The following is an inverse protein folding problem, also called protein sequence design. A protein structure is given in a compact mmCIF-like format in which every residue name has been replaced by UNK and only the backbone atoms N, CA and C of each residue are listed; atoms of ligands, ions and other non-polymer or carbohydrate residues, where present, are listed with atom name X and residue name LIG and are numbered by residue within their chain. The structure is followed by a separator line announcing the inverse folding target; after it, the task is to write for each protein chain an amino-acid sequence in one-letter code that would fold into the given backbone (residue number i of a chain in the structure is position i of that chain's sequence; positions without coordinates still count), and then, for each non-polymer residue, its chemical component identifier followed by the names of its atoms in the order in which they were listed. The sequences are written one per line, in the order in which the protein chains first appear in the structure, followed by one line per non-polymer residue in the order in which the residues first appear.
data_IF_368632571710
#
_entry.id   IF_368632571710
#
_cell.length_a   1.000
_cell.length_b   1.000
_cell.length_c   1.000
_cell.angle_alpha   90.00
_cell.angle_beta   90.00
_cell.angle_gamma   90.00
#
_symmetry.space_group_name_H-M   'P 1'
#
loop_
_entity.id
_entity.type
_entity.pdbx_description
1 polymer ?
#
# COMPACT_ATOMS: atom_id res chain seq x y z
N UNK A 1 -5.42 -20.14 13.49
CA UNK A 1 -4.90 -18.27 13.86
C UNK A 1 -5.71 -18.31 14.66
N UNK A 2 -5.54 -16.99 15.10
CA UNK A 2 -6.23 -16.33 16.79
C UNK A 2 -6.62 -15.25 16.10
N UNK A 3 -7.82 -14.49 16.93
CA UNK A 3 -8.91 -13.59 16.16
C UNK A 3 -7.53 -12.19 16.39
N UNK A 4 -6.97 -12.47 18.10
CA UNK A 4 -6.14 -11.06 17.85
C UNK A 4 -4.83 -10.64 16.52
N UNK A 5 -4.75 -12.32 15.86
CA UNK A 5 -3.38 -11.98 14.76
C UNK A 5 -4.43 -10.81 13.09
N UNK A 6 -5.96 -11.21 13.17
CA UNK A 6 -6.77 -10.38 12.63
C UNK A 6 -6.92 -9.39 12.71
N UNK A 7 -6.60 -8.90 14.02
CA UNK A 7 -6.88 -7.41 14.19
C UNK A 7 -5.52 -6.52 13.96
N UNK A 8 -4.50 -7.39 13.42
CA UNK A 8 -3.42 -6.93 13.23
C UNK A 8 -3.05 -6.38 11.86
N UNK A 9 -4.04 -7.23 11.30
CA UNK A 9 -3.50 -6.99 9.62
C UNK A 9 -3.63 -5.78 9.08
N UNK A 10 -2.81 -4.76 9.19
CA UNK A 10 -2.90 -3.58 8.37
C UNK A 10 -4.16 -3.60 6.45
N UNK A 11 -4.84 -3.08 6.42
CA UNK A 11 -5.48 -3.30 5.54
C UNK A 11 -4.81 -1.87 4.36
N UNK A 12 -4.25 -1.66 3.28
CA UNK A 12 -3.86 -0.85 2.39
C UNK A 12 -4.39 -0.93 1.30
N UNK A 13 -4.82 0.46 1.16
CA UNK A 13 -5.66 0.98 0.27
C UNK A 13 -5.03 1.44 -1.28
N UNK A 14 -4.48 0.48 -1.96
CA UNK A 14 -3.37 1.14 -3.03
C UNK A 14 -3.54 1.77 -3.88
N UNK A 15 -3.03 3.04 -4.04
CA UNK A 15 -3.96 4.71 -4.43
C UNK A 15 -4.93 5.11 -4.33
N UNK A 16 -5.35 4.86 -3.01
CA UNK A 16 -6.81 5.34 -2.19
C UNK A 16 -7.97 3.76 -2.16
N UNK A 17 -7.28 3.15 -3.52
CA UNK A 17 -8.39 1.79 -3.12
C UNK A 17 -9.63 2.49 -5.03
N UNK A 18 -10.05 1.51 -4.87
CA UNK A 18 -11.03 1.81 -6.23
C UNK A 18 -12.64 2.15 -6.00
N UNK A 19 -12.35 3.18 -5.12
CA UNK A 19 -13.41 3.59 -4.54
C UNK A 19 -13.99 4.83 -5.56
N UNK A 20 -12.83 5.27 -6.31
CA UNK A 20 -13.02 6.65 -7.53
C UNK A 20 -11.32 6.52 -8.32
N UNK A 21 -11.45 7.12 -8.79
CA UNK A 21 -10.75 7.01 -10.00
C UNK A 21 -8.78 7.44 -9.26
N UNK A 22 -7.97 6.63 -9.32
CA UNK A 22 -6.75 6.35 -8.63
C UNK A 22 -6.14 7.36 -8.73
N UNK A 23 -4.79 7.84 -6.75
CA UNK A 23 -4.14 9.04 -6.65
C UNK A 23 -5.21 9.93 -6.80
N UNK A 24 -6.68 10.13 -7.01
CA UNK A 24 -7.21 11.55 -6.67
C UNK A 24 -7.60 12.07 -5.26
N UNK A 25 -7.96 13.37 -5.09
CA UNK A 25 -8.52 13.80 -4.08
C UNK A 25 -9.82 12.77 -3.50
N UNK A 26 -11.03 13.02 -4.60
CA UNK A 26 -12.15 12.29 -4.31
C UNK A 26 -11.74 10.78 -3.96
N UNK A 27 -10.64 10.25 -4.31
CA UNK A 27 -10.68 8.84 -3.90
C UNK A 27 -10.05 8.64 -2.82
N UNK A 28 -9.12 9.05 -2.42
CA UNK A 28 -8.68 9.07 -0.92
C UNK A 28 -9.58 9.80 0.12
N UNK A 29 -10.55 11.23 0.10
CA UNK A 29 -11.32 11.09 0.35
C UNK A 29 -12.51 10.29 1.27
N UNK A 30 -12.81 9.50 0.28
CA UNK A 30 -13.51 8.53 -0.09
C UNK A 30 -12.92 7.20 0.56
N UNK A 31 -11.79 6.79 1.03
CA UNK A 31 -10.94 5.84 0.90
C UNK A 31 -10.87 6.28 2.78
N UNK A 32 -10.90 7.15 3.15
CA UNK A 32 -10.73 7.50 4.60
C UNK A 32 -12.70 7.51 5.51
N UNK A 33 -13.32 7.86 4.61
CA UNK A 33 -14.38 7.81 4.68
C UNK A 33 -14.93 6.47 5.24
N UNK A 34 -14.52 5.62 4.36
CA UNK A 34 -14.55 4.21 4.50
C UNK A 34 -14.08 3.53 5.56
N UNK A 35 -12.72 3.90 6.39
CA UNK A 35 -12.22 3.85 7.16
C UNK A 35 -13.12 4.35 8.91
N UNK A 36 -13.24 5.24 8.10
CA UNK A 36 -14.43 5.92 9.65
C UNK A 36 -15.62 4.61 9.67
N UNK A 37 -16.00 4.08 8.44
CA UNK A 37 -17.42 3.54 8.87
C UNK A 37 -16.90 1.82 9.40
N UNK A 38 -15.52 1.49 9.19
CA UNK A 38 -15.02 0.38 9.74
C UNK A 38 -13.87 0.73 10.73
N UNK A 39 -13.99 1.23 11.51
CA UNK A 39 -13.42 1.75 12.96
C UNK A 39 -12.50 0.67 13.22
N UNK A 40 -12.75 -0.35 13.32
CA UNK A 40 -12.29 -1.86 13.60
C UNK A 40 -11.08 -2.45 13.13
N UNK A 41 -10.67 -1.62 11.71
CA UNK A 41 -10.09 -1.71 10.77
C UNK A 41 -8.77 -1.09 10.81
N UNK A 42 -7.35 -2.15 11.44
CA UNK A 42 -6.56 -1.03 10.81
C UNK A 42 -5.86 -0.62 9.47
N UNK A 43 -6.42 0.10 8.94
CA UNK A 43 -6.46 0.93 7.55
C UNK A 43 -5.06 1.88 7.40
N UNK A 44 -4.85 1.93 6.10
CA UNK A 44 -3.84 2.62 5.76
C UNK A 44 -4.13 3.29 3.97
N UNK A 45 -3.79 4.46 3.66
CA UNK A 45 -4.16 4.73 2.68
C UNK A 45 -2.59 4.64 2.47
N UNK A 46 -2.78 3.44 0.65
CA UNK A 46 -1.11 4.20 -0.38
C UNK A 46 -1.18 4.76 -1.59
N UNK A 47 -0.16 5.85 -1.77
CA UNK A 47 -0.29 6.91 -2.77
C UNK A 47 1.14 7.14 -3.25
N UNK A 48 1.33 7.52 -4.47
CA UNK A 48 2.49 7.59 -5.81
C UNK A 48 2.99 8.86 -5.27
N UNK A 49 4.28 9.76 -5.34
CA UNK A 49 4.51 11.11 -5.53
C UNK A 49 5.48 11.23 -6.94
N UNK A 50 5.40 12.41 -7.20
CA UNK A 50 6.26 12.95 -8.35
C UNK A 50 6.45 14.19 -8.06
N UNK A 51 7.66 14.55 -8.33
CA UNK A 51 8.06 16.08 -8.37
C UNK A 51 7.14 16.63 -10.05
N UNK A 52 6.70 18.05 -9.44
CA UNK A 52 6.49 18.91 -10.89
C UNK A 52 7.45 19.57 -10.76
N UNK A 53 7.31 20.58 -12.37
CA UNK A 53 7.98 22.13 -12.27
C UNK A 53 8.92 22.06 -11.15
N UNK A 54 9.74 22.67 -11.20
CA UNK A 54 10.26 23.58 -10.40
C UNK A 54 10.11 25.02 -10.22
N UNK A 55 10.07 25.76 -9.23
CA UNK A 55 9.26 27.33 -9.61
C UNK A 55 10.33 28.13 -10.00
N UNK A 56 9.89 28.92 -10.50
CA UNK A 56 10.96 30.09 -10.91
C UNK A 56 11.88 30.54 -10.27
N UNK A 57 12.14 30.47 -8.73
CA UNK A 57 13.01 30.91 -7.79
C UNK A 57 13.94 29.85 -8.28
N UNK A 58 14.15 28.29 -8.71
CA UNK A 58 14.71 26.96 -8.50
C UNK A 58 14.52 26.25 -7.55
N UNK A 59 13.67 26.52 -6.96
CA UNK A 59 13.17 25.78 -5.27
C UNK A 59 12.56 24.65 -6.27
N UNK A 60 11.99 23.91 -5.32
CA UNK A 60 11.12 22.80 -5.75
C UNK A 60 9.57 22.97 -5.35
N UNK A 61 9.11 22.91 -6.20
CA UNK A 61 7.48 22.52 -5.82
C UNK A 61 7.19 21.44 -4.43
N UNK A 62 6.31 22.03 -4.06
CA UNK A 62 5.38 20.61 -3.27
C UNK A 62 5.14 19.40 -4.40
N UNK A 63 5.22 18.34 -4.04
CA UNK A 63 5.02 17.14 -4.59
C UNK A 63 3.59 16.88 -4.74
N UNK A 64 3.51 16.28 -6.37
CA UNK A 64 2.09 15.90 -6.59
C UNK A 64 1.70 14.17 -6.31
N UNK A 65 0.66 14.06 -5.92
CA UNK A 65 0.22 12.48 -5.97
C UNK A 65 0.13 11.68 -7.64
N UNK A 66 0.72 11.48 -8.08
CA UNK A 66 0.34 10.52 -9.09
C UNK A 66 1.36 9.37 -9.32
N UNK A 67 0.98 8.36 -9.90
CA UNK A 67 1.58 7.51 -10.24
C UNK A 67 2.90 7.13 -11.11
N UNK A 68 2.09 7.81 -12.68
CA UNK A 68 3.01 7.29 -13.61
C UNK A 68 3.95 8.79 -13.83
N UNK A 69 5.30 9.52 -14.52
CA UNK A 69 5.76 9.66 -14.71
C UNK A 69 5.16 10.72 -15.76
N UNK A 70 3.87 10.20 -16.72
CA UNK A 70 3.22 10.90 -17.32
C UNK A 70 2.24 11.16 -16.74
N UNK A 71 1.24 12.31 -17.22
CA UNK A 71 -0.20 13.04 -16.89
C UNK A 71 -0.98 11.68 -17.97
N UNK A 72 -0.58 11.06 -18.98
CA UNK A 72 -1.21 10.80 -20.06
C UNK A 72 -2.56 9.47 -19.93
N UNK A 73 -2.06 8.76 -19.06
CA UNK A 73 -2.89 7.61 -18.64
C UNK A 73 -4.09 7.84 -17.92
N UNK A 74 -3.83 8.53 -16.71
CA UNK A 74 -4.94 9.00 -15.72
C UNK A 74 -6.12 10.50 -16.09
N UNK A 75 -4.81 11.26 -16.97
CA UNK A 75 -5.80 12.61 -17.47
C UNK A 75 -6.13 13.33 -18.47
N UNK A 76 -6.96 13.94 -19.06
CA UNK A 76 -6.49 14.32 -20.60
C UNK A 76 -5.67 14.78 -20.52
N UNK A 77 -4.73 15.35 -20.28
CA UNK A 77 -3.65 16.04 -20.46
C UNK A 77 -2.67 14.90 -21.08
N UNK A 78 -1.65 15.94 -21.70
CA UNK A 78 -0.23 14.63 -22.46
C UNK A 78 0.95 15.54 -22.26
N UNK A 79 2.25 15.00 -21.49
CA UNK A 79 3.42 15.34 -21.17
C UNK A 79 3.61 14.45 -19.85
N UNK A 80 5.12 15.09 -19.63
CA UNK A 80 6.26 14.20 -18.21
C UNK A 80 5.51 15.32 -16.96
N UNK A 81 5.01 14.74 -15.56
CA UNK A 81 4.82 15.79 -14.88
C UNK A 81 5.37 16.57 -14.26
N UNK A 82 6.86 16.32 -14.86
CA UNK A 82 8.03 17.49 -14.24
C UNK A 82 7.89 18.80 -15.30
N UNK A 83 7.01 18.69 -16.05
CA UNK A 83 6.83 19.85 -17.33
C UNK A 83 5.80 20.47 -16.79
N UNK A 84 4.65 19.94 -15.83
CA UNK A 84 3.85 20.89 -15.38
C UNK A 84 4.10 21.46 -14.16
N UNK A 85 3.89 22.67 -13.76
CA UNK A 85 3.74 23.38 -12.55
C UNK A 85 2.42 22.71 -11.66
N UNK A 86 2.69 23.28 -10.75
CA UNK A 86 1.65 22.31 -10.05
C UNK A 86 0.08 22.65 -9.61
N UNK A 87 -0.02 24.04 -10.41
CA UNK A 87 -1.38 24.62 -10.64
C UNK A 87 -1.83 23.71 -11.71
N UNK A 88 -1.10 23.56 -12.67
CA UNK A 88 -1.38 23.21 -14.21
C UNK A 88 -1.86 21.68 -13.43
N UNK A 89 -1.13 20.97 -13.08
CA UNK A 89 -1.60 19.61 -12.64
C UNK A 89 -2.67 19.25 -12.05
N UNK A 90 -2.93 20.26 -10.89
CA UNK A 90 -4.28 20.14 -10.13
C UNK A 90 -5.31 20.45 -10.79
N UNK A 91 -5.33 21.59 -11.88
CA UNK A 91 -6.48 21.68 -12.89
C UNK A 91 -6.56 20.81 -14.16
N UNK A 92 -5.70 19.01 -13.83
CA UNK A 92 -5.88 18.61 -15.39
C UNK A 92 -6.96 17.84 -15.19
N UNK A 93 -8.20 17.70 -16.48
CA UNK A 93 -9.31 17.18 -15.69
C UNK A 93 -8.79 15.53 -15.88
N UNK A 94 -9.62 14.66 -14.76
CA UNK A 94 -9.19 13.30 -14.80
C UNK A 94 -9.84 12.81 -15.60
N UNK A 95 -9.06 11.36 -16.58
CA UNK A 95 -10.17 10.71 -17.89
C UNK A 95 -10.65 10.19 -16.72
N UNK A 96 -12.43 10.43 -16.98
CA UNK A 96 -12.74 9.45 -15.93
C UNK A 96 -13.61 8.19 -17.06
N UNK A 97 -12.99 6.79 -16.49
CA UNK A 97 -13.48 5.59 -17.27
C UNK A 97 -14.83 5.13 -16.91
N UNK A 98 -15.83 5.75 -15.72
CA UNK A 98 -17.20 5.39 -15.88
C UNK A 98 -17.91 6.27 -14.87
N UNK A 99 -18.54 6.29 -15.66
CA UNK A 99 -19.65 7.71 -14.73
C UNK A 99 -20.86 6.73 -15.21
N UNK A 100 -21.64 6.37 -13.79
CA UNK A 100 -22.77 6.67 -13.90
C UNK A 100 -23.07 7.54 -12.36
N UNK A 101 -23.65 8.87 -13.07
CA UNK A 101 -23.21 9.93 -11.71
C UNK A 101 -24.73 10.14 -11.35
N UNK A 102 -25.00 9.76 -10.16
CA UNK A 102 -26.66 10.41 -9.46
C UNK A 102 -26.43 11.67 -9.02
N UNK A 103 -26.82 12.31 -8.35
CA UNK A 103 -26.95 13.99 -8.10
C UNK A 103 -27.31 13.68 -6.80
N UNK A 104 -26.98 13.96 -5.72
CA UNK A 104 -27.48 13.56 -4.32
C UNK A 104 -26.78 15.02 -3.60
N UNK A 105 -27.93 16.12 -2.64
CA UNK A 105 -27.32 17.11 -2.00
C UNK A 105 -27.01 17.24 -0.93
N UNK A 106 -25.51 17.42 -1.11
CA UNK A 106 -24.83 17.67 0.28
C UNK A 106 -25.76 17.74 1.44
N UNK A 107 -25.60 16.57 2.45
CA UNK A 107 -26.07 16.58 4.00
C UNK A 107 -24.65 16.32 4.85
N UNK A 108 -24.54 17.05 5.63
CA UNK A 108 -23.50 16.70 6.78
C UNK A 108 -23.84 15.19 6.92
N UNK A 109 -22.91 14.13 6.48
CA UNK A 109 -23.03 12.70 7.34
C UNK A 109 -22.14 12.31 7.92
N UNK A 110 -22.44 11.62 9.04
CA UNK A 110 -21.75 10.75 10.32
C UNK A 110 -21.92 9.44 9.72
N UNK A 111 -20.83 8.67 10.10
CA UNK A 111 -20.60 7.33 10.07
C UNK A 111 -22.00 6.65 10.89
N UNK A 112 -22.47 5.20 10.96
CA UNK A 112 -23.35 5.03 11.47
C UNK A 112 -22.88 5.31 13.29
N UNK A 113 -21.57 4.86 13.33
CA UNK A 113 -20.83 4.97 15.21
C UNK A 113 -20.52 6.65 15.19
N UNK A 114 -21.04 7.22 14.70
CA UNK A 114 -21.20 8.82 15.00
C UNK A 114 -19.58 9.82 14.45
N UNK A 115 -18.94 9.17 13.45
CA UNK A 115 -17.68 9.60 13.20
C UNK A 115 -17.93 10.28 11.68
N UNK A 116 -17.44 11.78 11.95
CA UNK A 116 -17.59 13.14 10.88
C UNK A 116 -17.10 12.25 9.55
N UNK A 117 -17.75 11.83 8.42
CA UNK A 117 -16.95 12.05 7.70
C UNK A 117 -16.79 12.99 6.39
N UNK A 118 -16.03 12.94 5.50
CA UNK A 118 -15.48 13.80 4.69
C UNK A 118 -16.38 14.25 3.69
N UNK A 119 -16.67 15.54 3.44
CA UNK A 119 -17.24 15.80 1.67
C UNK A 119 -16.53 15.50 0.65
N UNK A 120 -16.72 14.47 -0.21
CA UNK A 120 -16.78 14.57 -1.58
C UNK A 120 -17.41 15.29 -2.91
N UNK A 121 -16.20 16.23 -3.83
CA UNK A 121 -17.28 17.18 -4.40
C UNK A 121 -16.42 16.70 -5.91
N UNK A 122 -17.40 17.30 -6.72
CA UNK A 122 -17.06 17.14 -8.02
C UNK A 122 -15.45 17.81 -8.34
N UNK A 123 -15.22 19.03 -7.95
CA UNK A 123 -13.44 19.51 -8.05
C UNK A 123 -12.52 18.84 -6.84
N UNK A 124 -12.67 17.59 -6.44
CA UNK A 124 -12.38 16.91 -5.70
C UNK A 124 -11.43 15.97 -6.49
N UNK A 125 -11.84 15.70 -7.91
CA UNK A 125 -11.61 14.38 -8.58
C UNK A 125 -10.44 15.45 -9.68
N UNK A 126 -8.95 15.44 -9.40
CA UNK A 126 -8.07 15.76 -9.47
C UNK A 126 -6.91 15.26 -8.61
N UNK A 127 -5.82 15.85 -9.45
CA UNK A 127 -4.72 15.84 -8.66
C UNK A 127 -4.43 16.25 -7.49
N UNK A 128 -4.02 15.40 -6.40
CA UNK A 128 -3.87 16.72 -5.69
C UNK A 128 -1.83 16.12 -5.12
N UNK A 129 -2.00 17.62 -4.35
CA UNK A 129 -0.35 17.96 -3.66
C UNK A 129 -0.63 16.82 -2.80
N UNK A 130 0.87 16.01 -2.25
CA UNK A 130 1.22 15.45 -1.09
C UNK A 130 0.25 16.24 0.05
N UNK A 131 0.56 17.51 0.38
CA UNK A 131 0.26 17.83 1.93
C UNK A 131 -0.99 17.91 1.79
N UNK A 132 -1.70 17.86 0.65
CA UNK A 132 -3.43 18.24 0.86
C UNK A 132 -3.42 16.72 0.98
N UNK A 133 -3.21 15.39 0.87
CA UNK A 133 -4.13 14.33 1.42
C UNK A 133 -3.00 13.77 2.87
N UNK A 134 -2.40 14.61 2.97
CA UNK A 134 -2.08 14.34 4.62
C UNK A 134 -2.38 15.17 5.78
N UNK A 135 -2.95 16.45 5.04
CA UNK A 135 -4.21 17.16 6.05
C UNK A 135 -5.16 17.00 6.40
N UNK A 136 -6.25 16.26 4.77
CA UNK A 136 -7.12 15.80 5.13
C UNK A 136 -6.82 14.23 5.66
N UNK A 137 -6.33 13.79 6.30
CA UNK A 137 -5.93 12.12 6.44
C UNK A 137 -5.74 12.36 8.14
N UNK A 138 -5.09 13.81 8.88
CA UNK A 138 -4.54 13.89 10.04
C UNK A 138 -6.11 14.76 10.24
N UNK A 139 -6.88 15.36 9.87
CA UNK A 139 -8.13 16.08 10.12
C UNK A 139 -8.62 14.89 10.75
N UNK A 140 -8.48 13.53 9.89
CA UNK A 140 -9.55 12.55 10.39
C UNK A 140 -8.74 11.89 10.98
N UNK A 141 -7.58 11.69 11.47
CA UNK A 141 -7.11 11.05 12.87
C UNK A 141 -6.90 11.88 14.10
N UNK A 142 -7.26 13.04 14.19
CA UNK A 142 -7.61 13.73 15.32
C UNK A 142 -8.89 13.04 16.21
N UNK A 143 -9.82 13.14 15.35
CA UNK A 143 -10.95 12.84 15.65
C UNK A 143 -11.42 10.98 15.86
N UNK A 144 -10.48 10.18 15.14
CA UNK A 144 -10.23 9.30 15.48
C UNK A 144 -9.41 8.96 16.88
N UNK A 145 -8.26 9.87 16.73
CA UNK A 145 -7.52 9.77 18.16
C UNK A 145 -8.81 9.91 19.67
N UNK A 146 -9.47 10.76 19.34
CA UNK A 146 -10.24 11.88 20.27
C UNK A 146 -11.51 10.91 20.76
N UNK A 147 -11.45 9.73 20.00
CA UNK A 147 -12.97 8.81 20.35
C UNK A 147 -11.93 7.45 20.38
N UNK A 148 -10.75 6.99 20.88
CA UNK A 148 -9.49 5.83 21.29
C UNK A 148 -9.96 4.71 19.99
N UNK A 149 -9.86 5.48 18.84
CA UNK A 149 -9.67 4.70 17.50
C UNK A 149 -8.67 4.81 17.35
N UNK A 150 -7.66 3.59 16.56
CA UNK A 150 -6.65 3.77 15.90
C UNK A 150 -6.23 4.57 14.57
N UNK A 151 -4.97 5.44 14.45
CA UNK A 151 -5.05 6.43 13.36
C UNK A 151 -4.65 6.04 11.84
N UNK A 152 -5.22 6.48 11.23
CA UNK A 152 -5.37 5.82 9.71
C UNK A 152 -3.88 6.12 9.39
N UNK A 153 -2.98 5.62 8.87
CA UNK A 153 -1.49 5.55 8.07
C UNK A 153 -1.50 6.10 6.70
N UNK A 154 -0.13 6.48 6.40
CA UNK A 154 -0.07 6.77 4.95
C UNK A 154 1.16 5.99 4.29
N UNK A 155 1.24 5.20 3.51
CA UNK A 155 2.19 4.54 2.58
C UNK A 155 2.03 5.92 1.76
N UNK A 156 3.54 6.14 1.40
CA UNK A 156 3.86 6.92 0.45
C UNK A 156 5.09 6.39 -0.27
N UNK A 157 4.24 6.15 -1.41
CA UNK A 157 5.36 4.85 -2.58
C UNK A 157 5.86 6.60 -3.78
N UNK A 158 8.10 6.58 -3.46
CA UNK A 158 8.32 7.03 -4.03
C UNK A 158 9.46 6.88 -5.51
N UNK A 159 8.76 5.44 -5.56
CA UNK A 159 10.01 4.41 -6.84
C UNK A 159 9.67 4.98 -8.29
N UNK A 160 8.33 5.34 -8.56
CA UNK A 160 8.10 5.47 -10.00
C UNK A 160 8.31 6.87 -10.81
N UNK A 161 10.27 7.22 -10.04
CA UNK A 161 10.50 8.08 -10.96
C UNK A 161 10.50 7.95 -12.45
N UNK A 162 10.37 7.02 -12.81
CA UNK A 162 11.20 6.20 -14.16
C UNK A 162 10.75 6.30 -15.36
N UNK A 163 11.54 6.78 -16.19
CA UNK A 163 11.36 7.53 -17.56
C UNK A 163 11.00 6.00 -18.75
N UNK A 164 9.82 6.72 -20.01
CA UNK A 164 9.50 5.34 -20.36
C UNK A 164 10.92 4.29 -21.02
N UNK A 165 11.93 4.95 -21.24
CA UNK A 165 13.14 3.43 -21.58
C UNK A 165 13.12 2.67 -19.99
N UNK A 166 13.22 2.97 -18.94
CA UNK A 166 13.25 2.44 -17.64
C UNK A 166 12.26 1.53 -17.58
N UNK A 167 10.94 1.74 -17.61
CA UNK A 167 9.09 1.00 -17.74
C UNK A 167 9.62 0.13 -19.31
N UNK A 168 10.45 0.13 -20.10
CA UNK A 168 10.81 -0.66 -20.88
C UNK A 168 11.96 -1.77 -20.28
N UNK A 169 13.03 -1.28 -19.67
CA UNK A 169 13.75 -1.94 -18.86
C UNK A 169 12.56 -2.54 -17.59
N UNK A 170 12.26 -2.42 -17.15
CA UNK A 170 11.25 -2.69 -16.25
C UNK A 170 10.45 -3.84 -16.58
N UNK A 171 9.99 -3.88 -17.53
CA UNK A 171 8.53 -4.94 -18.08
C UNK A 171 9.51 -5.73 -18.85
N UNK A 172 10.41 -5.33 -19.87
CA UNK A 172 11.07 -6.19 -20.81
C UNK A 172 12.18 -6.64 -20.50
N UNK A 173 13.26 -5.99 -20.28
CA UNK A 173 14.61 -5.86 -20.68
C UNK A 173 15.22 -6.68 -19.24
N UNK A 174 14.66 -6.33 -17.49
CA UNK A 174 14.87 -6.97 -16.59
C UNK A 174 14.35 -8.56 -16.50
N UNK A 175 12.93 -8.82 -16.67
CA UNK A 175 12.87 -9.78 -16.32
C UNK A 175 13.03 -11.06 -17.69
N UNK A 176 13.58 -10.27 -18.60
CA UNK A 176 14.43 -11.35 -19.85
C UNK A 176 16.13 -11.15 -19.15
N UNK A 177 16.77 -10.23 -18.74
CA UNK A 177 17.96 -10.51 -18.31
C UNK A 177 18.28 -11.51 -17.04
N UNK A 178 16.99 -11.64 -15.99
CA UNK A 178 17.15 -12.46 -14.81
C UNK A 178 16.61 -13.28 -15.65
N UNK A 179 16.51 -13.71 -16.30
CA UNK A 179 15.82 -15.30 -17.27
C UNK A 179 17.60 -15.91 -17.49
N UNK A 180 18.50 -14.65 -17.58
CA UNK A 180 20.02 -14.30 -18.44
C UNK A 180 21.13 -15.42 -17.27
N UNK A 181 20.63 -14.16 -16.53
CA UNK A 181 21.86 -13.94 -15.10
C UNK A 181 21.29 -13.89 -13.85
N UNK A 182 20.56 -14.94 -12.96
CA UNK A 182 20.10 -14.68 -11.96
C UNK A 182 20.89 -13.61 -10.69
N UNK A 183 20.05 -12.40 -10.52
CA UNK A 183 20.65 -11.51 -10.07
C UNK A 183 21.15 -10.27 -10.58
N UNK A 184 21.13 -10.34 -11.59
CA UNK A 184 21.33 -9.25 -12.49
C UNK A 184 20.68 -7.85 -12.63
N UNK A 185 19.56 -7.61 -11.18
CA UNK A 185 18.88 -7.03 -10.75
C UNK A 185 19.61 -5.49 -10.49
N UNK A 186 20.93 -5.28 -11.03
CA UNK A 186 22.26 -3.98 -10.14
C UNK A 186 21.66 -2.99 -10.38
N UNK A 187 20.85 -2.37 -11.06
CA UNK A 187 20.42 -0.78 -11.95
C UNK A 187 19.04 -0.34 -11.73
N UNK A 188 18.20 -0.37 -10.34
CA UNK A 188 17.06 0.44 -10.53
C UNK A 188 17.34 1.59 -10.20
N UNK A 189 16.89 2.73 -10.92
CA UNK A 189 17.08 4.18 -11.04
C UNK A 189 16.64 4.55 -9.36
N UNK A 190 18.18 5.15 -9.05
CA UNK A 190 17.24 5.78 -7.99
C UNK A 190 16.33 7.32 -7.51
N UNK A 191 15.31 7.86 -6.84
CA UNK A 191 14.56 8.71 -6.77
C UNK A 191 15.98 9.85 -6.45
N UNK A 192 15.38 11.11 -7.43
CA UNK A 192 16.27 11.83 -7.30
C UNK A 192 16.67 12.62 -6.05
N UNK A 193 18.08 12.71 -5.80
CA UNK A 193 18.24 13.48 -3.98
C UNK A 193 16.89 14.04 -4.09
N UNK A 194 16.97 15.70 -4.55
CA UNK A 194 15.53 16.55 -5.34
C UNK A 194 14.39 16.28 -4.24
N UNK A 195 13.43 14.96 -5.30
CA UNK A 195 12.69 14.57 -4.67
C UNK A 195 12.27 14.08 -3.25
N UNK A 196 13.43 13.49 -2.84
CA UNK A 196 13.69 13.12 -1.88
C UNK A 196 13.91 13.79 -0.35
N UNK A 197 14.53 14.88 -0.45
CA UNK A 197 14.32 16.31 0.24
C UNK A 197 13.41 16.98 0.81
N UNK A 198 12.33 16.62 -0.72
CA UNK A 198 11.24 17.34 -1.07
C UNK A 198 10.31 16.83 0.08
N UNK A 199 10.20 15.64 -0.31
CA UNK A 199 9.44 14.37 0.84
C UNK A 199 9.58 14.91 2.42
N UNK A 200 10.97 14.40 2.46
CA UNK A 200 11.61 14.61 4.06
C UNK A 200 11.15 16.10 4.82
N UNK A 201 11.00 17.53 3.91
CA UNK A 201 10.56 18.68 4.50
C UNK A 201 9.26 18.21 4.23
N UNK A 202 8.32 17.62 3.63
CA UNK A 202 6.49 17.55 3.56
C UNK A 202 6.35 17.30 5.03
N UNK A 203 7.28 16.45 4.81
CA UNK A 203 6.84 14.99 6.42
C UNK A 203 6.96 15.50 7.32
N UNK A 204 8.39 16.29 7.64
CA UNK A 204 9.12 16.35 9.06
C UNK A 204 8.27 17.12 9.79
N UNK A 205 7.15 17.77 9.76
CA UNK A 205 6.13 17.91 10.50
C UNK A 205 5.72 17.40 12.01
N UNK A 206 6.73 17.27 13.50
CA UNK A 206 6.72 17.10 14.22
C UNK A 206 5.65 16.73 15.25
N UNK A 207 4.72 17.68 14.60
CA UNK A 207 2.64 17.94 15.42
C UNK A 207 2.17 16.79 14.56
N UNK A 208 2.67 15.96 13.75
CA UNK A 208 1.28 14.91 12.55
C UNK A 208 1.12 13.70 13.41
N UNK A 209 -0.09 13.58 13.80
CA UNK A 209 -0.28 12.52 14.68
C UNK A 209 -0.22 11.38 13.39
N UNK A 210 -0.37 11.36 11.91
CA UNK A 210 -0.58 10.14 10.71
C UNK A 210 0.61 9.27 10.96
N UNK A 211 0.75 7.89 11.28
CA UNK A 211 1.70 7.35 10.74
C UNK A 211 2.32 7.29 9.42
N UNK A 212 3.30 7.39 9.25
CA UNK A 212 3.80 7.64 7.88
C UNK A 212 4.81 5.97 7.65
N UNK A 213 4.45 5.43 6.49
CA UNK A 213 4.94 4.30 5.93
C UNK A 213 6.37 5.04 4.50
N UNK A 214 6.74 5.50 4.38
CA UNK A 214 7.66 5.00 2.81
C UNK A 214 8.04 3.82 2.93
N UNK A 215 7.86 3.79 1.15
CA UNK A 215 7.48 2.69 0.49
C UNK A 215 8.30 2.78 -0.77
N UNK A 216 9.65 1.94 -1.01
CA UNK A 216 10.32 1.53 -1.58
C UNK A 216 10.50 0.58 -2.33
N UNK A 217 10.67 0.55 -4.03
CA UNK A 217 10.75 -0.59 -4.47
C UNK A 217 11.67 -1.35 -5.19
N UNK A 218 12.19 -2.29 -4.72
CA UNK A 218 13.83 -3.38 -4.91
C UNK A 218 14.86 -2.53 -3.90
N UNK A 219 15.30 -3.94 -3.99
CA UNK A 219 16.28 -3.56 -2.52
C UNK A 219 18.22 -3.97 -3.50
N UNK A 220 18.22 -4.46 -5.13
CA UNK A 220 19.54 -4.27 -5.44
C UNK A 220 19.87 -3.20 -5.84
N UNK A 221 19.11 -2.03 -5.72
CA UNK A 221 20.16 -0.91 -5.89
C UNK A 221 20.13 -0.36 -4.18
N UNK A 222 21.49 -0.70 -3.76
CA UNK A 222 21.89 -0.16 -2.47
C UNK A 222 22.08 1.06 -2.28
N UNK A 223 21.65 2.32 -3.04
CA UNK A 223 21.56 3.49 -2.61
C UNK A 223 20.26 3.97 -2.75
N UNK A 224 18.92 3.39 -3.11
CA UNK A 224 17.95 4.06 -2.59
C UNK A 224 17.26 3.71 -1.11
N UNK A 225 17.66 2.54 -0.65
CA UNK A 225 17.67 2.27 0.65
C UNK A 225 18.64 2.82 1.81
N UNK A 226 20.02 3.00 1.35
CA UNK A 226 20.59 3.78 2.32
C UNK A 226 20.17 5.45 2.07
N UNK A 227 19.69 6.09 1.08
CA UNK A 227 19.11 7.43 0.76
C UNK A 227 17.61 7.49 1.80
N UNK A 228 17.03 6.53 1.67
CA UNK A 228 15.69 6.59 2.58
C UNK A 228 16.17 6.50 3.70
N UNK A 229 17.12 5.58 4.84
CA UNK A 229 17.55 5.22 5.88
C UNK A 229 18.00 7.35 6.80
N UNK A 230 18.57 7.82 5.09
CA UNK A 230 19.57 8.97 5.65
C UNK A 230 17.99 9.54 5.34
N UNK A 231 17.35 9.65 4.70
CA UNK A 231 16.00 11.05 5.13
C UNK A 231 15.23 10.69 6.25
N UNK A 232 15.29 9.30 6.61
CA UNK A 232 14.62 8.79 8.40
C UNK A 232 15.73 9.55 9.45
N UNK A 233 16.78 9.35 9.00
CA UNK A 233 17.87 10.08 10.10
C UNK A 233 17.31 11.89 10.06
N UNK A 234 17.41 12.45 9.02
CA UNK A 234 17.65 13.57 8.72
C UNK A 234 15.74 14.49 9.41
N UNK A 235 14.62 13.12 9.36
CA UNK A 235 13.51 13.60 9.88
C UNK A 235 13.27 12.93 11.38
N UNK A 236 13.06 14.25 12.20
CA UNK A 236 13.10 13.95 13.71
C UNK A 236 11.69 13.56 14.08
N UNK A 237 11.29 12.33 13.93
CA UNK A 237 10.13 11.83 13.90
C UNK A 237 10.31 10.13 13.71
N UNK A 238 9.18 9.33 14.16
CA UNK A 238 8.87 7.79 14.11
C UNK A 238 8.30 7.44 12.53
N UNK A 239 9.02 7.07 11.74
CA UNK A 239 8.68 6.13 10.65
C UNK A 239 8.19 4.84 10.33
N UNK A 240 7.68 4.30 9.54
CA UNK A 240 7.69 2.69 8.90
C UNK A 240 8.13 2.85 7.53
N UNK A 241 9.47 1.57 7.85
CA UNK A 241 9.93 1.60 6.46
C UNK A 241 8.98 0.67 5.67
N UNK A 242 9.07 0.37 4.49
CA UNK A 242 8.61 -0.87 3.77
C UNK A 242 8.99 -0.86 2.41
N UNK A 243 9.51 -1.75 1.97
CA UNK A 243 10.32 -2.19 0.88
C UNK A 243 9.51 -2.96 0.14
N UNK A 244 8.94 -2.98 -1.12
CA UNK A 244 8.46 -3.85 -2.14
C UNK A 244 9.81 -4.89 -2.64
N UNK A 245 9.53 -6.17 -2.38
CA UNK A 245 9.99 -7.13 -3.25
C UNK A 245 9.43 -8.19 -4.04
N UNK A 246 10.24 -7.98 -5.68
CA UNK A 246 9.82 -8.57 -6.51
C UNK A 246 10.00 -10.40 -6.57
N UNK A 247 10.57 -10.66 -5.78
CA UNK A 247 11.39 -12.04 -5.73
C UNK A 247 11.01 -12.61 -4.57
N UNK A 248 11.39 -14.32 -4.32
CA UNK A 248 11.34 -15.09 -3.26
C UNK A 248 12.99 -15.14 -3.06
N UNK A 249 13.75 -14.52 -3.81
CA UNK A 249 15.84 -14.42 -3.70
C UNK A 249 15.92 -13.30 -3.15
N UNK A 250 14.69 -12.24 -2.46
CA UNK A 250 14.63 -11.55 -1.85
C UNK A 250 15.82 -11.94 -0.41
N UNK A 251 17.00 -11.10 0.14
CA UNK A 251 17.11 -11.30 1.20
C UNK A 251 16.25 -10.76 2.02
N UNK A 252 15.95 -11.52 3.07
CA UNK A 252 14.60 -11.70 4.17
C UNK A 252 15.69 -11.85 5.09
N UNK A 253 16.89 -12.09 5.57
CA UNK A 253 17.40 -12.11 6.09
C UNK A 253 18.29 -10.98 6.56
N UNK A 254 18.35 -10.71 7.76
CA UNK A 254 19.09 -9.32 8.49
C UNK A 254 20.46 -9.34 7.38
N UNK A 255 21.32 -10.14 8.01
CA UNK A 255 22.83 -10.24 7.69
C UNK A 255 22.92 -9.77 5.87
N UNK A 256 21.98 -10.74 5.22
CA UNK A 256 22.22 -10.20 3.82
C UNK A 256 21.63 -9.03 2.99
N UNK A 257 20.84 -8.66 4.06
CA UNK A 257 20.04 -6.85 4.00
C UNK A 257 21.43 -5.97 4.52
N UNK A 258 21.72 -6.52 5.53
CA UNK A 258 23.30 -4.92 6.16
C UNK A 258 24.20 -5.55 5.04
N UNK A 259 24.87 -6.56 4.47
CA UNK A 259 25.82 -6.37 3.49
C UNK A 259 25.50 -6.11 2.19
N UNK A 260 24.36 -5.80 1.52
CA UNK A 260 23.84 -5.37 0.10
C UNK A 260 23.71 -3.77 0.75
N UNK A 261 23.25 -2.96 1.75
CA UNK A 261 23.16 -2.34 1.81
C UNK A 261 24.25 -1.12 2.40
N UNK A 262 25.24 -1.54 2.62
CA UNK A 262 26.61 -0.13 3.13
C UNK A 262 26.17 0.55 3.85
N UNK A 263 25.34 0.44 5.28
CA UNK A 263 24.47 1.32 6.08
C UNK A 263 25.57 1.09 7.32
N UNK A 264 25.25 1.78 7.66
CA UNK A 264 25.33 1.83 9.32
C UNK A 264 24.52 0.92 10.60
N UNK A 265 24.84 -0.53 10.63
CA UNK A 265 24.16 -1.49 11.18
C UNK A 265 22.92 -0.94 12.19
N UNK A 266 23.08 0.02 13.06
CA UNK A 266 21.96 0.83 14.21
C UNK A 266 20.65 0.51 13.75
N UNK A 267 20.59 1.75 12.57
CA UNK A 267 19.48 2.72 12.59
C UNK A 267 18.69 1.04 11.61
N UNK A 268 19.18 0.21 11.04
CA UNK A 268 18.33 -0.83 10.40
C UNK A 268 17.83 -1.62 11.67
N UNK A 269 18.56 -2.37 12.50
CA UNK A 269 18.38 -3.00 13.80
C UNK A 269 17.54 -2.29 14.72
N UNK A 270 17.22 -1.24 14.77
CA UNK A 270 16.30 -0.49 15.38
C UNK A 270 15.01 -0.44 14.73
N UNK A 271 15.32 -0.27 13.49
CA UNK A 271 13.51 -0.37 12.30
C UNK A 271 13.22 -1.57 12.50
N UNK A 272 13.58 -3.23 12.91
CA UNK A 272 13.60 -4.21 12.95
C UNK A 272 12.85 -4.05 14.18
N UNK A 273 13.97 -4.08 14.98
CA UNK A 273 13.44 -4.15 16.74
C UNK A 273 12.36 -3.65 17.12
N UNK A 274 11.67 -2.15 16.63
CA UNK A 274 10.98 -1.34 16.63
C UNK A 274 9.52 -1.49 15.97
N UNK A 275 9.76 -2.87 15.32
CA UNK A 275 8.28 -3.49 14.14
C UNK A 275 7.95 -2.27 13.44
N UNK A 276 9.27 -1.21 12.94
CA UNK A 276 8.55 -0.72 12.09
C UNK A 276 9.67 -0.54 10.23
N UNK A 277 10.10 -1.95 10.38
CA UNK A 277 10.75 -2.24 8.92
C UNK A 277 9.36 -3.56 7.93
N UNK A 278 8.96 -3.28 7.17
CA UNK A 278 8.02 -4.45 6.50
C UNK A 278 8.71 -4.94 4.91
N UNK A 279 8.51 -6.03 4.99
CA UNK A 279 8.83 -6.44 3.31
C UNK A 279 7.46 -7.05 2.76
N UNK A 280 7.37 -6.53 1.72
CA UNK A 280 6.17 -6.07 0.67
C UNK A 280 6.31 -7.13 -0.25
N UNK A 281 5.69 -8.25 -0.62
CA UNK A 281 6.23 -9.70 -1.39
C UNK A 281 5.11 -9.42 -2.50
N UNK A 282 5.28 -9.09 -3.68
CA UNK A 282 4.43 -9.69 -4.86
C UNK A 282 3.82 -10.83 -5.16
N UNK A 283 2.59 -10.73 -4.72
CA UNK A 283 1.91 -12.25 -5.10
C UNK A 283 1.56 -13.10 -6.49
N UNK A 284 1.98 -12.41 -7.24
CA UNK A 284 1.96 -13.09 -8.89
C UNK A 284 3.30 -14.28 -8.67
N UNK A 285 4.29 -13.97 -8.07
CA UNK A 285 5.47 -14.60 -8.01
C UNK A 285 5.43 -16.31 -7.99
N UNK A 286 4.80 -16.29 -6.65
CA UNK A 286 4.11 -17.53 -6.30
C UNK A 286 3.54 -18.34 -7.05
N UNK A 287 2.56 -17.95 -8.09
CA UNK A 287 2.25 -18.39 -9.40
C UNK A 287 3.12 -19.01 -10.35
N UNK A 288 4.17 -18.00 -10.49
CA UNK A 288 5.23 -18.43 -11.45
C UNK A 288 5.91 -19.94 -10.75
N UNK A 289 6.08 -19.65 -9.67
CA UNK A 289 6.55 -20.48 -8.90
C UNK A 289 6.43 -22.20 -9.35
N UNK A 290 5.05 -22.04 -8.83
CA UNK A 290 4.39 -23.14 -8.86
C UNK A 290 4.10 -23.43 -10.42
N UNK A 291 3.66 -22.68 -11.48
CA UNK A 291 3.65 -23.10 -13.09
C UNK A 291 5.33 -24.19 -12.92
N UNK A 292 5.87 -23.50 -13.04
CA UNK A 292 7.70 -23.97 -13.01
C UNK A 292 7.65 -25.10 -12.52
N UNK A 293 7.51 -25.55 -11.13
CA UNK A 293 7.40 -26.57 -10.46
C UNK A 293 6.51 -27.80 -11.37
N UNK A 294 5.00 -27.40 -11.77
CA UNK A 294 4.47 -27.93 -12.61
C UNK A 294 4.95 -28.61 -13.70
N UNK A 295 5.47 -27.95 -14.58
CA UNK A 295 5.77 -28.31 -15.75
C UNK A 295 6.98 -28.85 -15.61
N UNK A 296 8.10 -28.93 -15.24
CA UNK A 296 9.32 -29.87 -14.60
C UNK A 296 8.33 -31.56 -14.51
N UNK A 297 7.37 -31.55 -13.28
CA UNK A 297 6.50 -32.84 -13.63
C UNK A 297 5.85 -33.50 -14.82
N UNK A 298 5.59 -32.59 -15.75
CA UNK A 298 4.96 -32.70 -16.85
C UNK A 298 5.53 -33.65 -17.79
N UNK A 299 6.94 -32.69 -18.29
CA UNK A 299 8.07 -33.37 -18.96
C UNK A 299 8.53 -34.77 -18.47
N UNK A 300 8.66 -35.40 -17.42
CA UNK A 300 9.26 -36.52 -17.07
C UNK A 300 10.70 -36.45 -16.03
N UNK A 301 10.84 -34.72 -16.63
CA UNK A 301 12.17 -34.28 -15.60
C UNK A 301 11.85 -34.71 -13.78
N UNK A 302 12.16 -35.54 -13.59
CA UNK A 302 12.34 -36.08 -12.21
C UNK A 302 13.72 -35.01 -11.32
N UNK A 303 13.43 -33.67 -11.74
CA UNK A 303 14.53 -32.78 -10.95
C UNK A 303 14.04 -32.84 -9.65
N UNK A 304 14.54 -33.86 -8.68
CA UNK A 304 14.48 -33.66 -7.28
C UNK A 304 14.90 -32.47 -6.58
N UNK A 305 15.14 -31.42 -7.49
CA UNK A 305 16.04 -29.75 -7.29
C UNK A 305 16.38 -28.96 -8.23
N UNK A 306 15.68 -28.84 -9.28
CA UNK A 306 16.05 -27.66 -9.96
C UNK A 306 16.58 -26.62 -9.14
N UNK A 307 16.55 -26.30 -7.64
CA UNK A 307 16.38 -25.42 -7.26
C UNK A 307 17.21 -26.21 -5.93
N UNK A 308 18.34 -26.96 -5.83
CA UNK A 308 18.87 -27.32 -5.18
C UNK A 308 19.98 -26.55 -5.65
N UNK A 309 20.66 -26.26 -7.44
CA UNK A 309 21.39 -25.39 -7.81
C UNK A 309 21.30 -24.33 -7.16
N UNK A 310 20.30 -23.51 -6.63
CA UNK A 310 20.11 -22.25 -5.93
C UNK A 310 20.86 -22.65 -4.24
N UNK A 311 21.30 -21.87 -4.13
CA UNK A 311 22.09 -21.46 -2.47
C UNK A 311 20.58 -21.78 -1.83
N UNK A 312 21.41 -22.68 -0.75
CA UNK A 312 20.57 -22.92 0.12
C UNK A 312 19.09 -21.91 1.22
N UNK A 313 19.59 -20.86 0.38
CA UNK A 313 19.74 -19.74 1.45
C UNK A 313 18.40 -18.84 0.44
N UNK A 314 18.02 -19.66 -0.68
CA UNK A 314 16.66 -18.81 -1.42
C UNK A 314 15.55 -19.60 -1.08
N UNK A 315 14.24 -18.79 -1.05
CA UNK A 315 13.32 -19.28 -0.56
C UNK A 315 12.55 -19.71 -1.75
N UNK A 316 11.85 -20.95 -1.90
CA UNK A 316 10.87 -21.64 -3.56
C UNK A 316 9.59 -20.65 -3.13
N UNK A 317 9.39 -20.56 -2.22
CA UNK A 317 7.53 -19.75 -2.11
C UNK A 317 7.85 -18.65 -1.83
N UNK A 318 6.75 -17.60 -1.66
CA UNK A 318 6.09 -16.25 -1.23
C UNK A 318 5.94 -16.85 0.04
N UNK A 319 5.62 -17.73 0.44
CA UNK A 319 4.85 -18.15 2.00
C UNK A 319 6.15 -19.00 2.94
N UNK A 320 7.70 -19.12 2.03
CA UNK A 320 8.39 -19.59 2.86
C UNK A 320 9.76 -17.88 3.10
N UNK A 321 9.73 -17.07 1.91
CA UNK A 321 10.56 -16.08 2.26
C UNK A 321 10.02 -14.83 3.15
N UNK A 322 8.27 -15.26 3.21
CA UNK A 322 7.48 -14.22 4.22
C UNK A 322 7.74 -15.35 5.61
N UNK A 323 7.81 -16.37 5.78
CA UNK A 323 8.38 -17.40 7.20
C UNK A 323 9.53 -16.61 7.39
N UNK A 324 10.53 -16.81 6.52
CA UNK A 324 12.28 -16.41 7.05
C UNK A 324 12.35 -14.70 7.69
N UNK A 325 11.53 -13.90 6.79
CA UNK A 325 11.40 -12.80 7.16
C UNK A 325 10.62 -12.28 8.46
N UNK A 326 9.61 -13.09 8.95
CA UNK A 326 8.84 -12.54 10.18
C UNK A 326 10.11 -13.73 11.34
N UNK A 327 10.49 -14.49 11.35
CA UNK A 327 11.82 -15.07 11.85
C UNK A 327 12.56 -14.19 12.26
N UNK A 328 13.03 -13.32 11.08
CA UNK A 328 13.84 -12.05 11.72
C UNK A 328 13.64 -11.26 11.96
N UNK A 329 12.32 -11.26 12.15
CA UNK A 329 11.95 -10.03 12.95
C UNK A 329 11.18 -8.74 12.29
N UNK A 330 11.10 -8.91 10.76
CA UNK A 330 10.20 -8.01 9.42
C UNK A 330 9.16 -7.82 9.98
N UNK A 331 8.24 -7.01 9.60
CA UNK A 331 6.88 -7.25 9.16
C UNK A 331 6.44 -7.42 7.55
N UNK A 332 5.76 -8.38 7.32
CA UNK A 332 5.63 -8.93 5.68
C UNK A 332 4.29 -8.24 5.61
N UNK A 333 4.12 -8.25 4.24
CA UNK A 333 2.87 -7.93 3.16
C UNK A 333 3.08 -8.26 2.25
N UNK A 334 2.05 -8.12 1.37
CA UNK A 334 1.49 -8.58 -0.19
C UNK A 334 1.21 -7.65 -1.21
N UNK A 335 1.54 -7.26 -2.22
CA UNK A 335 0.33 -6.39 -3.16
C UNK A 335 0.91 -6.72 -4.51
N UNK A 336 0.18 -6.30 -5.27
CA UNK A 336 -1.05 -5.77 -4.89
C UNK A 336 -2.04 -7.27 -4.78
N UNK A 337 -2.48 -7.18 -4.64
CA UNK A 337 -3.18 -8.48 -3.84
C UNK A 337 -4.98 -8.34 -3.96
N UNK A 338 -5.75 -8.44 -5.11
CA UNK A 338 -6.99 -8.31 -5.84
C UNK A 338 -8.18 -9.19 -5.74
N UNK A 339 -8.04 -10.25 -5.96
CA UNK A 339 -8.36 -11.05 -6.13
C UNK A 339 -8.92 -12.25 -4.52
N UNK A 340 -10.03 -12.37 -4.23
CA UNK A 340 -10.81 -13.21 -3.01
C UNK A 340 -10.22 -13.97 -2.31
N UNK A 341 -9.69 -15.40 -2.95
CA UNK A 341 -9.07 -16.64 -2.76
C UNK A 341 -7.26 -16.01 -2.54
N UNK A 342 -6.81 -14.17 -3.32
CA UNK A 342 -5.40 -14.76 -2.74
C UNK A 342 -5.49 -13.96 -1.55
N UNK A 343 -6.31 -12.34 -1.59
CA UNK A 343 -6.30 -12.24 -0.19
C UNK A 343 -6.94 -13.20 1.12
N UNK A 344 -7.40 -14.16 1.07
CA UNK A 344 -7.90 -15.06 2.07
C UNK A 344 -6.50 -15.65 1.96
N UNK A 345 -5.53 -16.53 1.63
CA UNK A 345 -4.39 -16.83 1.12
C UNK A 345 -3.19 -16.25 1.64
N UNK A 346 -2.98 -14.88 1.67
CA UNK A 346 -2.31 -14.11 2.40
C UNK A 346 -2.63 -13.90 4.03
N UNK A 347 -4.06 -13.78 4.18
CA UNK A 347 -4.27 -13.81 5.95
C UNK A 347 -3.91 -15.20 6.40
N UNK A 348 -4.30 -16.46 5.46
CA UNK A 348 -3.84 -17.52 6.03
C UNK A 348 -2.59 -18.13 6.39
N UNK A 349 -1.46 -16.84 5.53
CA UNK A 349 0.08 -17.23 5.69
C UNK A 349 0.40 -16.50 6.80
N UNK A 350 -0.28 -15.31 7.31
CA UNK A 350 -0.22 -14.85 8.35
C UNK A 350 0.44 -13.49 8.30
N UNK A 351 0.45 -12.90 7.44
CA UNK A 351 0.48 -11.39 6.60
C UNK A 351 0.75 -10.48 7.43
N UNK A 352 1.10 -9.23 7.87
CA UNK A 352 0.92 -8.40 8.37
C UNK A 352 0.85 -6.91 7.73
N UNK A 353 0.39 -7.23 6.72
CA UNK A 353 -0.37 -6.58 5.83
C UNK A 353 -0.91 -6.84 4.04
N UNK A 354 -1.93 -6.38 3.51
CA UNK A 354 -2.30 -6.21 2.83
C UNK A 354 -2.84 -5.12 1.45
N UNK A 355 -2.09 -5.04 0.23
CA UNK A 355 -2.25 -3.87 -0.48
C UNK A 355 -2.70 -4.59 -1.48
N UNK A 356 -3.82 -3.84 -1.35
CA UNK A 356 -5.17 -3.99 -2.77
C UNK A 356 -6.17 -3.15 -3.54
N UNK A 357 -6.21 -3.18 -4.38
CA UNK A 357 -7.05 -2.08 -4.93
C UNK A 357 -8.58 -1.83 -4.49
N UNK A 358 -9.14 -3.25 -3.73
CA UNK A 358 -10.26 -3.41 -3.18
C UNK A 358 -10.41 -3.74 -1.55
N UNK A 359 -10.12 -2.78 -1.27
CA UNK A 359 -10.09 -2.39 0.48
C UNK A 359 -11.50 -3.38 0.84
N UNK A 360 -12.44 -2.68 0.50
CA UNK A 360 -13.77 -3.39 0.82
C UNK A 360 -13.74 -4.79 0.60
N UNK A 361 -13.28 -5.88 -0.18
CA UNK A 361 -13.23 -7.13 -0.10
C UNK A 361 -12.59 -7.47 0.86
N UNK A 362 -11.61 -6.94 1.14
CA UNK A 362 -10.53 -7.16 2.19
C UNK A 362 -10.88 -7.04 3.30
N UNK A 363 -11.75 -6.22 4.22
CA UNK A 363 -12.46 -6.39 4.83
C UNK A 363 -13.71 -7.00 5.20
N UNK A 364 -14.38 -7.18 3.74
CA UNK A 364 -15.70 -8.14 4.22
C UNK A 364 -14.62 -9.42 4.15
N UNK A 365 -13.78 -9.67 4.31
CA UNK A 365 -13.07 -11.43 4.04
C UNK A 365 -12.55 -11.46 5.79
N UNK A 366 -11.73 -10.21 6.25
CA UNK A 366 -11.57 -10.26 7.63
C UNK A 366 -12.50 -10.31 8.68
N UNK A 367 -13.79 -9.87 8.17
CA UNK A 367 -14.86 -9.62 8.90
C UNK A 367 -15.52 -11.07 9.08
N UNK A 368 -15.72 -11.89 7.74
CA UNK A 368 -16.27 -13.00 7.54
C UNK A 368 -15.34 -13.98 8.60
N UNK A 369 -13.87 -14.00 8.01
CA UNK A 369 -12.86 -14.73 9.14
C UNK A 369 -13.16 -14.77 10.66
N UNK A 370 -13.05 -13.55 11.26
CA UNK A 370 -13.52 -13.17 12.50
C UNK A 370 -14.91 -14.11 13.07
N UNK A 371 -15.90 -13.62 12.64
CA UNK A 371 -17.35 -14.05 12.54
C UNK A 371 -17.53 -15.85 12.56
N UNK A 372 -16.55 -16.26 11.85
CA UNK A 372 -16.49 -18.18 11.75
C UNK A 372 -15.72 -18.60 12.66
N UNK A 373 -14.21 -17.86 13.31
CA UNK A 373 -13.97 -17.82 14.54
C UNK A 373 -14.34 -18.01 15.91
N UNK A 374 -15.04 -16.70 16.08
CA UNK A 374 -16.23 -16.22 17.22
C UNK A 374 -17.49 -17.77 17.40
N UNK A 375 -18.11 -17.94 16.02
CA UNK A 375 -18.85 -19.42 16.10
C UNK A 375 -18.25 -20.96 16.14
N UNK A 376 -17.18 -20.29 16.16
CA UNK A 376 -16.45 -22.04 16.60
C UNK A 376 -16.01 -21.80 17.50
N UNK A 377 -15.34 -20.92 18.30
CA UNK A 377 -15.11 -20.63 20.16
C UNK A 377 -15.83 -20.49 20.95
N UNK A 378 -16.75 -19.66 20.56
CA UNK A 378 -17.87 -19.22 21.66
C UNK A 378 -19.35 -19.40 21.30
N UNK A 379 -19.92 -20.74 21.04
CA UNK A 379 -21.08 -20.72 19.80
C UNK A 379 -22.76 -20.19 20.76
N UNK A 380 -22.14 -20.07 22.32
CA UNK A 380 -23.35 -19.48 23.15
C UNK A 380 -23.34 -17.88 22.67
N UNK A 381 -22.30 -17.14 22.61
CA UNK A 381 -22.05 -15.83 22.64
C UNK A 381 -22.90 -15.27 20.94
N UNK A 382 -22.09 -16.49 20.34
CA UNK A 382 -22.87 -16.10 18.71
C UNK A 382 -23.84 -16.23 18.26
N UNK A 383 -25.07 -17.04 19.14
CA UNK A 383 -26.59 -17.52 19.50
C UNK A 383 -27.15 -16.33 20.03
N UNK A 384 -27.02 -15.41 20.65
CA UNK A 384 -27.25 -14.45 21.60
C UNK A 384 -27.03 -13.15 20.23
N UNK A 385 -25.81 -12.79 20.16
CA UNK A 385 -25.82 -11.92 19.02
C UNK A 385 -26.70 -11.89 17.58
N UNK A 386 -26.69 -13.22 17.05
CA UNK A 386 -27.70 -13.70 15.86
C UNK A 386 -29.27 -13.44 16.36
N UNK A 387 -29.15 -13.56 17.72
CA UNK A 387 -31.04 -13.44 18.03
C UNK A 387 -31.18 -11.66 18.04
N UNK A 388 -30.59 -11.07 18.68
CA UNK A 388 -30.65 -9.32 18.31
C UNK A 388 -30.09 -9.09 16.93
N UNK A 389 -29.39 -9.73 15.86
CA UNK A 389 -29.66 -9.37 14.62
C UNK A 389 -30.70 -9.93 14.04
N UNK A 390 -31.54 -11.05 14.25
CA UNK A 390 -32.43 -11.23 13.90
C UNK A 390 -34.22 -10.79 13.90
N UNK A 391 -33.99 -10.12 15.23
CA UNK A 391 -35.30 -9.28 15.62
C UNK A 391 -34.46 -7.71 14.94
N UNK A 392 -33.60 -7.35 14.28
CA UNK A 392 -33.43 -6.51 13.31
C UNK A 392 -33.49 -7.06 11.74
N UNK A 393 -34.17 -7.92 11.55
CA UNK A 393 -34.34 -8.45 9.96
C UNK A 393 -35.70 -8.40 9.40
N UNK A 394 -35.17 -7.08 9.60
CA UNK A 394 -35.88 -5.93 8.34
C UNK A 394 -35.57 -4.85 7.95
N UNK A 395 -34.04 -5.51 7.67
CA UNK A 395 -32.95 -4.51 6.87
C UNK A 395 -32.58 -5.30 5.41
N UNK A 396 -32.94 -4.72 4.23
CA UNK A 396 -32.47 -4.72 3.08
C UNK A 396 -31.44 -3.23 3.15
N UNK A 397 -31.65 -2.57 4.13
CA UNK A 397 -31.06 -0.93 4.03
C UNK A 397 -29.26 -1.00 3.99
N UNK A 398 -29.21 -1.91 4.78
CA UNK A 398 -27.31 -1.51 5.49
C UNK A 398 -26.07 -1.39 3.94
N UNK A 399 -26.55 -2.17 3.13
CA UNK A 399 -25.77 -2.36 1.62
C UNK A 399 -26.23 -0.76 1.05
N UNK A 400 -26.93 -0.85 0.92
CA UNK A 400 -27.71 0.57 0.16
C UNK A 400 -26.70 1.60 0.74
N UNK A 401 -26.43 1.73 1.89
CA UNK A 401 -26.10 2.72 2.75
C UNK A 401 -24.68 3.42 2.66
N UNK A 402 -23.84 2.05 2.54
CA UNK A 402 -22.93 2.17 2.35
C UNK A 402 -22.50 2.43 1.34
N UNK A 403 -23.09 2.25 0.27
CA UNK A 403 -22.64 2.76 -1.52
C UNK A 403 -22.77 4.31 -1.03
N UNK A 404 -23.74 4.51 -0.61
CA UNK A 404 -24.47 6.13 -0.59
C UNK A 404 -23.38 6.85 0.00
N UNK A 405 -23.02 6.37 1.35
CA UNK A 405 -21.94 7.13 2.08
C UNK A 405 -20.48 7.16 1.72
N UNK A 406 -20.24 6.14 0.87
CA UNK A 406 -19.21 6.57 -0.20
C UNK A 406 -19.61 7.17 -1.27
N UNK A 407 -20.21 7.32 -2.21
CA UNK A 407 -20.77 7.54 -3.45
C UNK A 407 -20.73 8.90 -3.54
N UNK A 408 -21.06 9.83 -2.79
CA UNK A 408 -20.85 11.14 -2.12
C UNK A 408 -21.38 12.02 -3.38
N UNK A 409 -22.15 11.49 -4.51
CA UNK A 409 -22.35 12.08 -5.95
C UNK A 409 -24.34 11.95 -6.19
#
# INVERSE_FOLDING_TARGET
MIISNLDKIKIVAHRGGKFDEENTLANFKKALNYAQIHPDINFMIELDIQSPKSNIDGSNGDLVVIHDSTVNRTTLGKGLVSTYTQNELTSLPIRNLNQKRVSIKHRKISAPNGLPLLSVSGSDRRIPLLKEVLDITETVNINRLNNNIGAIGVGIDFTHVASRFERFKDHVLYPFLEKLNPGSQLSKVSPPTKLLEQLAFEISDKKRLTPIQLISQGIYSGRNLSLLIKLIEKINGQFHLAIQASTSHFPADTISLKRSLDIGTKSLSELIESKRFTVNYNHKWDRRAFWFKHLARIFGLRINDLYSLLPKNVALSNKQAMEIASDQGFLTGFWTVNKYKHIEKAIKYGTNSITTDFPNKAIKIIHAMKAEYLAQTNPKIYQIDNAVVREQKKIPQIIQTEAELISGD
#
